data_IF_176256521364
#
_entry.id   IF_176256521364
#
_cell.length_a   1.000
_cell.length_b   1.000
_cell.length_c   1.000
_cell.angle_alpha   90.00
_cell.angle_beta   90.00
_cell.angle_gamma   90.00
#
_symmetry.space_group_name_H-M   'P 1'
#
loop_
_entity.id
_entity.type
_entity.pdbx_description
1 polymer ?
#
# COMPACT_ATOMS: atom_id res chain seq x y z
N UNK A 1 0.66 16.38 -11.62
CA UNK A 1 1.50 15.73 -10.05
C UNK A 1 0.12 15.25 -9.32
N UNK A 2 0.01 14.37 -8.74
CA UNK A 2 -1.28 13.99 -7.99
C UNK A 2 -1.41 14.50 -6.80
N UNK A 3 -2.41 15.40 -6.42
CA UNK A 3 -2.36 15.81 -4.72
C UNK A 3 -3.16 14.60 -4.02
N UNK A 4 -2.06 13.71 -3.20
CA UNK A 4 -2.35 13.18 -2.37
C UNK A 4 -2.82 13.41 -1.02
N UNK A 5 -3.73 12.50 -0.21
CA UNK A 5 -3.83 13.08 1.54
C UNK A 5 -3.41 11.68 2.29
N UNK A 6 -3.08 11.42 3.47
CA UNK A 6 -3.47 10.99 4.04
C UNK A 6 -4.71 11.27 5.30
N UNK A 7 -5.58 10.16 5.86
CA UNK A 7 -6.18 10.01 6.70
C UNK A 7 -5.66 9.44 8.14
N UNK A 8 -5.66 9.19 9.38
CA UNK A 8 -5.16 8.98 10.25
C UNK A 8 -6.18 7.53 11.07
N UNK A 9 -6.26 6.79 11.00
CA UNK A 9 -7.37 5.92 11.49
C UNK A 9 -6.03 4.67 12.53
N UNK A 10 -6.55 4.75 13.87
CA UNK A 10 -5.83 4.02 14.90
C UNK A 10 -4.28 4.52 15.00
N UNK A 11 -3.33 3.42 14.30
CA UNK A 11 -2.11 3.16 14.04
C UNK A 11 -1.49 3.39 12.53
N UNK A 12 -2.74 3.27 11.56
CA UNK A 12 -2.34 3.79 10.36
C UNK A 12 -2.64 4.61 9.70
N UNK A 13 -2.80 4.91 8.66
CA UNK A 13 -3.34 6.28 7.69
C UNK A 13 -3.87 5.41 6.16
N UNK A 14 -4.83 5.75 5.67
CA UNK A 14 -5.65 5.56 4.66
C UNK A 14 -5.17 6.86 3.69
N UNK A 15 -4.72 6.14 2.43
CA UNK A 15 -4.26 6.84 1.53
C UNK A 15 -5.60 7.17 0.23
N UNK A 16 -5.34 8.85 -0.10
CA UNK A 16 -6.30 8.82 -0.77
C UNK A 16 -5.68 9.42 -1.88
N UNK A 17 -6.31 9.88 -3.39
CA UNK A 17 -5.86 10.22 -4.68
C UNK A 17 -6.32 11.81 -4.51
N UNK A 18 -6.14 12.41 -5.78
CA UNK A 18 -6.71 13.94 -5.43
C UNK A 18 -8.40 13.99 -5.78
N UNK A 19 -9.13 12.59 -6.45
CA UNK A 19 -10.68 12.12 -6.13
C UNK A 19 -10.97 11.97 -4.95
N UNK A 20 -10.25 11.68 -3.99
CA UNK A 20 -10.60 11.24 -2.78
C UNK A 20 -10.65 9.82 -2.66
N UNK A 21 -10.57 9.13 -3.62
CA UNK A 21 -10.65 7.26 -4.26
C UNK A 21 -9.40 6.77 -2.87
N UNK A 22 -9.66 5.56 -2.13
CA UNK A 22 -8.32 5.20 -1.16
C UNK A 22 -7.99 3.90 -2.58
N UNK A 23 -6.54 5.06 -2.29
CA UNK A 23 -5.31 3.66 -3.35
C UNK A 23 -4.54 3.13 -2.05
N UNK A 24 -4.86 3.00 -0.59
CA UNK A 24 -4.22 1.99 -0.41
C UNK A 24 -3.82 2.49 1.15
N UNK A 25 -3.38 1.93 2.11
CA UNK A 25 -2.90 2.07 3.26
C UNK A 25 -1.12 1.83 3.51
N UNK A 26 -1.06 2.84 4.42
CA UNK A 26 0.40 2.94 5.12
C UNK A 26 0.16 3.05 6.68
N UNK A 27 1.19 2.30 6.94
CA UNK A 27 1.69 1.41 8.48
C UNK A 27 3.12 2.00 8.52
N UNK A 28 2.90 2.35 9.75
CA UNK A 28 4.35 3.10 10.33
C UNK A 28 5.12 2.48 10.66
N UNK A 29 6.82 1.49 10.93
CA UNK A 29 7.55 1.11 11.83
C UNK A 29 7.42 1.35 13.13
N UNK A 30 6.80 1.30 13.86
CA UNK A 30 6.62 1.66 15.25
C UNK A 30 8.24 0.64 16.24
N UNK A 31 9.03 0.63 15.35
CA UNK A 31 9.57 -0.47 16.00
C UNK A 31 9.34 -1.26 16.91
N UNK A 32 10.52 -2.05 17.83
CA UNK A 32 10.20 -3.33 19.00
C UNK A 32 9.04 -2.34 19.96
N UNK A 33 8.19 -2.35 20.64
CA UNK A 33 7.46 -1.80 21.80
C UNK A 33 7.91 -2.94 22.92
N UNK A 34 8.32 -2.51 24.23
CA UNK A 34 8.43 -2.77 24.83
C UNK A 34 7.94 -2.17 26.40
N UNK A 35 6.83 -2.93 27.55
CA UNK A 35 6.64 -4.36 27.50
C UNK A 35 5.38 -4.56 26.01
N UNK A 36 4.91 -5.59 25.86
CA UNK A 36 4.22 -5.91 24.48
C UNK A 36 2.61 -5.04 24.56
N UNK A 37 2.32 -5.76 26.28
CA UNK A 37 0.74 -5.42 26.53
C UNK A 37 0.59 -3.64 26.42
N UNK A 38 1.73 -2.89 26.45
CA UNK A 38 1.73 -1.33 26.66
C UNK A 38 1.69 -0.96 25.02
N UNK A 39 1.76 -1.63 24.08
CA UNK A 39 1.94 -1.09 22.64
C UNK A 39 1.33 -0.65 22.38
N UNK A 40 -0.20 -0.20 22.79
CA UNK A 40 -1.25 0.56 22.02
C UNK A 40 -1.21 1.77 22.72
N UNK A 41 -0.80 1.66 23.93
CA UNK A 41 -0.65 3.20 24.64
C UNK A 41 0.66 3.94 24.05
N UNK A 42 1.71 2.83 23.73
CA UNK A 42 3.02 3.67 23.45
C UNK A 42 2.80 3.94 22.13
N UNK A 43 2.18 3.26 21.31
CA UNK A 43 1.71 3.78 19.74
C UNK A 43 1.15 5.28 19.64
N UNK A 44 0.32 5.33 20.25
CA UNK A 44 -0.25 6.50 20.82
C UNK A 44 -0.07 7.19 21.43
N UNK A 45 1.12 7.17 22.04
CA UNK A 45 2.16 8.48 22.43
C UNK A 45 3.12 8.81 21.49
N UNK A 46 3.67 7.77 20.68
CA UNK A 46 4.58 8.25 19.58
C UNK A 46 3.50 9.27 18.66
N UNK A 47 2.94 8.58 18.15
CA UNK A 47 2.14 9.58 17.12
C UNK A 47 1.10 11.24 17.89
N UNK A 48 1.08 10.81 18.60
CA UNK A 48 1.02 12.67 19.53
C UNK A 48 2.07 13.28 19.94
N UNK A 49 3.33 12.80 19.78
CA UNK A 49 4.77 13.31 19.74
C UNK A 49 5.42 13.72 18.79
N UNK A 50 4.69 12.94 17.68
CA UNK A 50 5.33 12.79 16.29
C UNK A 50 6.50 12.43 16.23
N UNK A 51 6.43 11.13 16.94
CA UNK A 51 8.07 10.94 16.84
C UNK A 51 8.76 9.93 15.33
N UNK A 52 10.29 10.13 15.05
CA UNK A 52 10.31 9.79 14.04
C UNK A 52 10.62 8.24 13.54
N UNK A 53 10.29 7.82 12.66
CA UNK A 53 9.77 6.33 11.92
C UNK A 53 11.12 6.25 10.92
N UNK A 54 11.45 5.40 10.79
CA UNK A 54 12.48 4.83 8.94
C UNK A 54 11.52 4.26 8.19
N UNK A 55 10.43 3.83 8.35
CA UNK A 55 9.73 3.39 7.21
C UNK A 55 8.44 2.86 7.75
N UNK A 56 7.68 2.00 6.83
CA UNK A 56 6.68 1.17 7.14
C UNK A 56 6.35 0.49 6.18
N UNK A 57 4.76 -0.36 6.22
CA UNK A 57 4.29 -1.05 5.33
C UNK A 57 3.42 -0.41 4.57
N UNK A 58 3.32 -0.75 3.36
CA UNK A 58 2.67 0.21 2.38
C UNK A 58 1.64 -0.91 1.35
N UNK A 59 0.21 -0.90 1.74
CA UNK A 59 -0.72 -1.83 0.84
C UNK A 59 -1.38 -1.17 0.19
N UNK A 60 -1.56 -1.43 -1.03
CA UNK A 60 -1.90 -1.02 -2.15
C UNK A 60 -2.76 -2.07 -3.25
N UNK A 61 -3.75 -1.83 -3.95
CA UNK A 61 -4.70 -2.92 -5.03
C UNK A 61 -3.08 -3.05 -5.67
N UNK A 62 -3.30 -4.84 -6.12
CA UNK A 62 -2.50 -4.98 -7.20
C UNK A 62 -3.14 -5.28 -8.59
N UNK A 63 -4.02 -6.26 -8.38
CA UNK A 63 -5.49 -6.54 -9.42
C UNK A 63 -6.81 -7.22 -8.96
N UNK A 64 -7.09 -6.91 -9.57
CA UNK A 64 -8.51 -8.17 -9.65
C UNK A 64 -8.72 -9.02 -10.75
N UNK A 65 -8.93 -9.88 -10.44
CA UNK A 65 -8.73 -11.52 -11.22
C UNK A 65 -10.05 -11.26 -12.31
N UNK A 66 -11.30 -10.71 -11.58
CA UNK A 66 -12.38 -10.83 -12.10
C UNK A 66 -13.22 -12.50 -12.56
N UNK A 67 -12.72 -13.55 -11.52
CA UNK A 67 -12.89 -15.17 -11.97
C UNK A 67 -13.53 -15.75 -10.84
N UNK A 68 -13.98 -14.96 -9.85
CA UNK A 68 -14.98 -15.54 -8.56
C UNK A 68 -15.47 -15.19 -8.53
N UNK A 69 -16.62 -14.89 -9.13
CA UNK A 69 -17.93 -14.08 -8.98
C UNK A 69 -18.40 -15.91 -8.63
N UNK A 70 -19.13 -15.84 -7.84
CA UNK A 70 -19.86 -17.36 -7.43
C UNK A 70 -20.87 -17.83 -8.20
N UNK A 71 -21.66 -16.79 -8.66
CA UNK A 71 -22.85 -16.91 -10.04
C UNK A 71 -22.63 -17.17 -11.13
N UNK A 72 -21.43 -17.43 -11.48
CA UNK A 72 -20.87 -16.94 -12.69
C UNK A 72 -20.34 -18.12 -13.87
N UNK A 73 -21.00 -18.95 -15.07
CA UNK A 73 -20.09 -19.22 -15.51
C UNK A 73 -19.37 -18.99 -16.20
N UNK A 74 -18.08 -19.09 -16.86
CA UNK A 74 -17.21 -18.55 -17.73
C UNK A 74 -16.94 -19.09 -18.62
N UNK A 75 -16.78 -18.74 -19.86
CA UNK A 75 -16.45 -19.26 -20.92
C UNK A 75 -14.81 -19.64 -20.88
N UNK A 76 -14.08 -20.36 -21.29
CA UNK A 76 -12.90 -20.53 -21.55
C UNK A 76 -11.86 -19.58 -21.97
N UNK A 77 -12.34 -19.11 -22.88
CA UNK A 77 -11.92 -17.68 -24.01
C UNK A 77 -11.55 -16.33 -22.79
N UNK A 78 -12.49 -16.34 -22.35
CA UNK A 78 -12.30 -15.55 -21.24
C UNK A 78 -11.83 -15.23 -19.49
N UNK A 79 -11.66 -16.77 -19.69
CA UNK A 79 -10.33 -16.59 -18.61
C UNK A 79 -9.45 -16.93 -18.87
N UNK A 80 -8.67 -17.40 -20.30
CA UNK A 80 -7.52 -17.17 -20.38
C UNK A 80 -6.98 -15.59 -20.70
N UNK A 81 -7.98 -14.78 -21.29
CA UNK A 81 -7.97 -13.42 -21.89
C UNK A 81 -7.84 -13.18 -20.26
N UNK A 82 -8.49 -13.16 -19.37
CA UNK A 82 -8.18 -12.74 -18.01
C UNK A 82 -6.97 -12.37 -17.17
N UNK A 83 -6.83 -13.95 -17.43
CA UNK A 83 -5.40 -14.60 -16.74
C UNK A 83 -3.99 -13.79 -17.41
N UNK A 84 -4.26 -13.62 -19.06
CA UNK A 84 -3.31 -12.75 -19.69
C UNK A 84 -2.82 -11.21 -19.30
N UNK A 85 -4.20 -10.76 -19.15
CA UNK A 85 -3.68 -9.29 -18.85
C UNK A 85 -3.87 -9.26 -16.98
N UNK A 86 -4.22 -10.18 -16.60
CA UNK A 86 -3.97 -9.95 -14.79
C UNK A 86 -2.14 -10.81 -14.80
N UNK A 87 -1.31 -11.44 -15.74
CA UNK A 87 0.35 -11.33 -15.80
C UNK A 87 0.36 -10.28 -16.24
N UNK A 88 0.24 -9.62 -17.08
CA UNK A 88 0.60 -8.06 -18.10
C UNK A 88 0.89 -7.45 -16.76
N UNK A 89 -0.35 -7.42 -15.79
CA UNK A 89 -0.38 -6.22 -15.11
C UNK A 89 0.25 -6.65 -14.15
N UNK A 90 0.15 -7.66 -13.43
CA UNK A 90 1.67 -8.10 -12.39
C UNK A 90 3.17 -8.01 -13.02
N UNK A 91 3.08 -8.04 -14.28
CA UNK A 91 4.63 -7.88 -14.79
C UNK A 91 5.25 -6.24 -14.59
N UNK A 92 4.29 -5.51 -14.92
CA UNK A 92 4.06 -4.00 -14.67
C UNK A 92 4.88 -3.30 -13.61
N UNK A 93 3.89 -3.76 -12.41
CA UNK A 93 4.08 -4.19 -11.12
C UNK A 93 5.19 -4.47 -10.87
N UNK A 94 6.00 -5.33 -10.46
CA UNK A 94 7.18 -6.09 -10.81
C UNK A 94 8.18 -4.87 -11.29
N UNK A 95 8.38 -4.54 -12.37
CA UNK A 95 9.12 -4.21 -13.09
C UNK A 95 9.01 -2.10 -12.04
N UNK A 96 7.82 -2.16 -11.91
CA UNK A 96 7.83 -0.78 -11.10
C UNK A 96 8.56 -0.43 -9.49
N UNK A 97 8.18 -1.89 -9.35
CA UNK A 97 8.43 -1.88 -8.05
C UNK A 97 10.55 -2.06 -7.63
N UNK A 98 10.69 -3.23 -9.02
CA UNK A 98 11.96 -3.20 -8.67
C UNK A 98 12.92 -1.78 -9.11
N UNK A 99 11.94 -1.14 -10.07
CA UNK A 99 12.80 0.44 -10.13
C UNK A 99 13.13 1.09 -8.97
N UNK A 100 12.26 1.10 -7.96
CA UNK A 100 12.08 2.24 -6.47
C UNK A 100 13.30 1.81 -5.36
N UNK A 101 14.35 1.63 -5.25
CA UNK A 101 15.27 1.33 -3.98
C UNK A 101 14.73 1.55 -2.69
N UNK A 102 13.80 2.37 -2.76
CA UNK A 102 13.09 2.74 -1.29
C UNK A 102 12.31 0.99 -0.69
N UNK A 103 12.27 0.78 -1.36
CA UNK A 103 10.96 -0.93 -1.56
C UNK A 103 12.02 -1.84 -1.31
N UNK A 104 12.11 -2.24 -0.19
CA UNK A 104 12.66 -3.57 0.33
C UNK A 104 12.16 -4.79 0.10
N UNK A 105 10.99 -4.57 -0.22
CA UNK A 105 10.64 -6.17 -0.53
C UNK A 105 8.82 -5.88 -0.71
N UNK A 106 8.47 -6.63 -1.62
CA UNK A 106 6.77 -6.98 -2.08
C UNK A 106 6.51 -8.15 -2.15
N UNK A 107 4.80 -8.30 -1.04
CA UNK A 107 4.97 -9.20 -1.32
C UNK A 107 3.32 -9.75 -1.58
N UNK A 108 2.26 -10.46 -2.68
CA UNK A 108 1.23 -10.38 -2.95
C UNK A 108 0.38 -11.18 -1.52
N UNK A 109 -1.04 -10.49 -1.79
CA UNK A 109 -1.62 -10.98 -0.48
C UNK A 109 -3.27 -11.03 -0.97
N UNK A 110 -3.86 -11.84 -0.67
CA UNK A 110 -5.45 -11.68 -0.83
C UNK A 110 -5.87 -11.02 -0.12
N UNK A 111 -7.17 -9.92 -0.74
CA UNK A 111 -7.81 -9.18 0.14
C UNK A 111 -8.53 -9.32 0.91
N UNK A 112 -8.74 -8.88 1.60
CA UNK A 112 -9.86 -9.55 2.88
C UNK A 112 -11.45 -8.77 2.57
N UNK A 113 -11.44 -7.93 1.86
CA UNK A 113 -12.76 -7.54 1.78
C UNK A 113 -13.11 -7.67 0.65
N UNK A 114 -12.25 -7.67 -0.50
CA UNK A 114 -13.16 -9.02 -2.02
C UNK A 114 -11.81 -9.97 -2.24
N UNK A 115 -12.40 -11.04 -2.53
CA UNK A 115 -12.39 -12.57 -2.18
C UNK A 115 -11.55 -12.51 -3.87
N UNK A 116 -11.58 -11.75 -4.71
CA UNK A 116 -11.39 -11.66 -6.28
C UNK A 116 -10.37 -10.78 -6.18
N UNK A 117 -9.51 -10.37 -5.66
CA UNK A 117 -8.61 -9.08 -5.37
C UNK A 117 -7.58 -9.13 -4.83
N UNK A 118 -6.36 -9.48 -5.59
CA UNK A 118 -4.79 -9.23 -4.74
C UNK A 118 -4.72 -8.01 -4.01
N UNK A 119 -3.76 -8.24 -3.52
CA UNK A 119 -2.98 -6.23 -2.54
C UNK A 119 -1.70 -6.73 -2.96
N UNK A 120 -0.63 -5.71 -3.15
CA UNK A 120 0.96 -5.95 -2.53
C UNK A 120 0.70 -5.17 -1.27
N UNK A 121 1.68 -5.89 -0.18
CA UNK A 121 2.53 -5.36 0.64
C UNK A 121 3.85 -5.31 0.33
N UNK A 122 4.17 -3.73 0.47
CA UNK A 122 5.93 -3.21 0.55
C UNK A 122 6.29 -3.04 1.96
N UNK A 123 7.29 -3.29 1.82
CA UNK A 123 8.45 -2.59 2.70
C UNK A 123 9.13 -1.04 2.32
N UNK A 124 8.92 -0.44 3.10
CA UNK A 124 9.03 1.02 2.03
C UNK A 124 10.06 1.11 3.46
N UNK A 125 11.78 1.93 3.29
CA UNK A 125 12.70 2.47 3.66
C UNK A 125 12.35 3.76 3.09
N UNK A 126 12.92 4.71 4.58
CA UNK A 126 12.87 6.05 3.96
C UNK A 126 14.88 6.40 4.55
N UNK A 127 14.98 7.14 3.08
CA UNK A 127 16.51 7.95 3.69
C UNK A 127 16.91 8.45 4.95
N UNK A 128 15.94 9.11 5.14
CA UNK A 128 15.84 9.64 6.41
C UNK A 128 14.98 9.94 7.16
N UNK A 129 15.24 9.69 8.89
CA UNK A 129 13.87 10.04 9.80
C UNK A 129 12.68 10.76 9.29
N UNK A 130 11.20 10.22 9.16
CA UNK A 130 10.23 11.12 9.00
C UNK A 130 9.30 10.56 10.34
N UNK A 131 9.12 12.16 10.75
CA UNK A 131 8.04 12.44 11.50
C UNK A 131 6.45 12.22 11.31
N UNK A 132 6.68 11.07 12.08
CA UNK A 132 4.89 11.01 12.38
C UNK A 132 4.04 11.79 12.49
N UNK A 133 3.60 12.72 11.32
CA UNK A 133 2.95 13.86 11.18
C UNK A 133 2.35 13.59 9.62
N UNK A 134 1.00 13.89 9.23
CA UNK A 134 0.64 13.79 7.61
C UNK A 134 1.35 14.14 6.49
N UNK A 135 1.87 15.33 7.10
CA UNK A 135 2.77 16.36 5.88
C UNK A 135 4.27 15.59 5.39
N UNK A 136 4.78 15.09 6.55
CA UNK A 136 6.10 15.08 6.39
C UNK A 136 6.02 13.34 6.18
N UNK A 137 4.78 12.33 6.25
CA UNK A 137 4.48 11.18 5.90
C UNK A 137 4.22 11.35 4.62
N UNK A 138 3.31 12.18 3.86
CA UNK A 138 2.98 12.11 2.78
C UNK A 138 4.02 12.51 1.64
N UNK A 139 4.91 13.88 2.27
CA UNK A 139 6.11 13.73 1.39
C UNK A 139 7.00 13.23 1.11
N UNK A 140 7.25 12.26 1.71
CA UNK A 140 8.16 10.80 2.12
C UNK A 140 7.76 9.31 1.00
N UNK A 141 5.58 9.37 1.19
CA UNK A 141 5.28 8.81 0.21
C UNK A 141 5.16 9.05 -0.84
N UNK A 142 5.30 10.33 -1.20
CA UNK A 142 4.81 11.05 -2.62
C UNK A 142 5.38 10.09 -3.89
N UNK A 143 6.93 9.93 -3.84
CA UNK A 143 7.79 9.91 -4.91
C UNK A 143 7.22 8.48 -5.66
N UNK A 144 6.94 7.14 -4.40
CA UNK A 144 6.30 6.72 -4.67
C UNK A 144 5.19 6.21 -5.39
N UNK A 145 4.70 6.93 -4.73
CA UNK A 145 3.04 6.99 -5.21
C UNK A 145 2.87 7.42 -5.87
N UNK A 146 3.37 8.66 -6.25
CA UNK A 146 3.51 9.12 -8.21
C UNK A 146 3.94 8.03 -9.24
N UNK A 147 5.00 7.25 -8.74
CA UNK A 147 5.22 6.43 -9.63
C UNK A 147 4.35 5.41 -9.87
N UNK A 148 3.81 4.58 -9.29
CA UNK A 148 2.42 3.76 -9.64
C UNK A 148 1.99 4.64 -10.25
N UNK A 149 0.98 6.17 -9.63
CA UNK A 149 0.04 6.54 -10.59
C UNK A 149 0.63 6.64 -11.89
N UNK A 150 1.69 7.25 -11.99
CA UNK A 150 2.41 7.54 -13.58
C UNK A 150 2.55 6.00 -14.35
N UNK A 151 2.39 5.06 -13.93
CA UNK A 151 2.64 3.80 -15.07
C UNK A 151 0.84 3.17 -14.38
N UNK A 152 0.07 3.92 -14.40
CA UNK A 152 -1.67 3.43 -14.45
C UNK A 152 -1.06 2.06 -13.21
N UNK A 153 -0.83 2.36 -12.18
CA UNK A 153 -0.81 1.17 -11.36
C UNK A 153 -1.76 1.26 -10.44
N UNK A 154 -1.99 2.67 -10.05
CA UNK A 154 -3.10 2.99 -8.32
C UNK A 154 -4.08 3.86 -9.63
#
# INVERSE_FOLDING_TARGET
>A
MVKWKLDQEEYHYKVYDEQNQLAGYFQPEYGEIQPPEKQDEIIREMLKRQDYVYGGMLYVPLLKLNLFDENQDYDLEYVVTSLDASIDRTERWKECINSIPSIIFANARKSHTDPDMLSVLLGIKFDNPVKLDKQNLIDALKPILDDFHDKELL
#
